data_IF_311118129969
#
_entry.id   IF_311118129969
#
_cell.length_a   1.000
_cell.length_b   1.000
_cell.length_c   1.000
_cell.angle_alpha   90.00
_cell.angle_beta   90.00
_cell.angle_gamma   90.00
#
_symmetry.space_group_name_H-M   'P 1'
#
loop_
_entity.id
_entity.type
_entity.pdbx_description
1 polymer ?
#
# COMPACT_ATOMS: atom_id res chain seq x y z
N UNK A 1 8.41 14.12 9.27
CA UNK A 1 8.56 12.54 8.58
C UNK A 1 8.86 12.45 7.49
N UNK A 2 10.53 11.86 7.99
CA UNK A 2 11.46 10.94 6.70
C UNK A 2 11.23 9.74 6.27
N UNK A 3 10.45 9.84 5.40
CA UNK A 3 9.97 8.14 4.51
C UNK A 3 11.28 7.75 3.91
N UNK A 4 11.42 6.70 4.30
CA UNK A 4 12.85 5.83 3.12
C UNK A 4 11.85 5.58 1.76
N UNK A 5 13.44 4.87 0.86
CA UNK A 5 12.57 4.75 -0.67
C UNK A 5 11.90 3.72 -0.51
N UNK A 6 12.34 2.81 0.49
CA UNK A 6 11.28 1.67 0.45
C UNK A 6 9.62 1.87 0.77
N UNK A 7 10.08 2.11 2.31
CA UNK A 7 8.10 2.89 2.36
C UNK A 7 7.38 3.95 1.92
N UNK A 8 8.38 4.37 0.54
CA UNK A 8 7.53 5.14 -0.31
C UNK A 8 6.77 4.29 -1.19
N UNK A 9 7.71 3.12 -1.73
CA UNK A 9 7.04 2.28 -2.56
C UNK A 9 6.08 1.63 -1.94
N UNK A 10 6.14 1.30 -0.73
CA UNK A 10 4.83 0.54 -0.50
C UNK A 10 3.18 1.58 -0.09
N UNK A 11 3.78 2.49 0.45
CA UNK A 11 2.74 3.25 0.08
C UNK A 11 2.30 3.42 -1.23
N UNK A 12 2.91 4.08 -2.42
CA UNK A 12 2.47 3.86 -3.83
C UNK A 12 1.76 2.86 -4.33
N UNK A 13 2.17 1.55 -4.03
CA UNK A 13 1.70 0.61 -4.60
C UNK A 13 0.37 0.67 -3.87
N UNK A 14 0.34 0.65 -1.96
CA UNK A 14 -1.11 0.26 -1.37
C UNK A 14 -1.85 1.79 -2.18
N UNK A 15 -1.90 2.88 -2.23
CA UNK A 15 -2.59 3.28 -3.31
C UNK A 15 -3.20 3.41 -4.27
N UNK A 16 -2.44 2.55 -5.17
CA UNK A 16 -2.49 1.90 -6.52
C UNK A 16 -3.21 1.14 -7.04
N UNK A 17 -3.68 0.31 -5.44
CA UNK A 17 -4.36 -0.68 -5.35
C UNK A 17 -3.86 -2.24 -5.02
N UNK A 18 -2.39 -2.28 -4.89
CA UNK A 18 -1.94 -3.57 -4.13
C UNK A 18 -2.36 -3.93 -2.79
N UNK A 19 -1.94 -5.03 -2.60
CA UNK A 19 -2.55 -5.45 -0.96
C UNK A 19 -0.83 -5.92 -0.56
N UNK A 20 -1.31 -5.46 0.84
CA UNK A 20 -0.09 -5.94 1.59
C UNK A 20 -0.53 -6.54 2.51
N UNK A 21 0.01 -7.79 2.32
CA UNK A 21 -0.33 -8.94 3.55
C UNK A 21 0.95 -9.67 4.10
N UNK A 22 0.73 -9.90 5.38
CA UNK A 22 1.28 -11.27 6.59
C UNK A 22 0.87 -12.35 6.43
N UNK A 23 1.75 -13.32 6.29
CA UNK A 23 1.32 -14.76 6.17
C UNK A 23 2.58 -15.22 7.41
N UNK A 24 1.73 -15.67 8.51
CA UNK A 24 2.69 -16.73 9.47
C UNK A 24 2.54 -17.87 8.96
N UNK A 25 3.46 -18.64 9.12
CA UNK A 25 4.29 -20.04 9.40
C UNK A 25 3.98 -20.39 10.21
N UNK A 26 4.00 -22.02 10.59
CA UNK A 26 3.74 -22.94 11.33
C UNK A 26 5.07 -22.42 12.55
N UNK A 27 6.18 -22.52 11.86
CA UNK A 27 7.25 -22.12 13.00
C UNK A 27 7.18 -20.53 13.33
N UNK A 28 6.47 -20.09 13.22
CA UNK A 28 5.86 -18.74 13.85
C UNK A 28 6.71 -17.19 13.04
N UNK A 29 7.56 -18.05 12.02
CA UNK A 29 8.37 -16.77 10.90
C UNK A 29 7.08 -16.21 10.00
N UNK A 30 6.87 -14.62 10.55
CA UNK A 30 6.38 -13.83 10.12
C UNK A 30 6.53 -13.01 8.52
N UNK A 31 6.01 -13.35 7.06
CA UNK A 31 6.51 -12.92 5.93
C UNK A 31 5.30 -11.82 5.98
N UNK A 32 6.02 -10.43 5.14
CA UNK A 32 5.18 -9.67 4.57
C UNK A 32 5.26 -9.88 2.83
N UNK A 33 4.92 -9.49 2.32
CA UNK A 33 4.54 -9.66 0.67
C UNK A 33 3.36 -8.39 0.06
N UNK A 34 3.84 -7.55 -0.97
CA UNK A 34 2.73 -6.97 -1.84
C UNK A 34 2.06 -8.25 -2.93
N UNK A 35 1.13 -7.95 -2.91
CA UNK A 35 0.47 -8.82 -4.24
C UNK A 35 -0.66 -7.44 -5.30
N UNK A 36 0.24 -7.54 -6.44
CA UNK A 36 -0.63 -6.67 -7.41
C UNK A 36 -1.65 -7.12 -7.49
N UNK A 37 -2.28 -6.32 -8.86
CA UNK A 37 -3.54 -6.51 -9.66
C UNK A 37 -3.15 -7.59 -10.45
N UNK A 38 -1.86 -7.92 -11.36
CA UNK A 38 -1.97 -9.04 -11.55
C UNK A 38 -1.59 -10.01 -11.10
N UNK A 39 -1.23 -10.60 -9.61
CA UNK A 39 -1.06 -11.17 -8.84
C UNK A 39 0.44 -11.52 -8.70
N UNK A 40 1.79 -10.36 -9.04
CA UNK A 40 2.62 -10.37 -8.77
C UNK A 40 3.55 -10.01 -7.64
N UNK A 41 3.89 -10.89 -6.96
CA UNK A 41 4.13 -11.26 -5.24
C UNK A 41 5.48 -10.91 -5.17
N UNK A 42 5.87 -9.39 -4.28
CA UNK A 42 6.87 -8.58 -3.96
C UNK A 42 7.50 -8.72 -2.50
N UNK A 43 8.34 -9.52 -2.17
CA UNK A 43 8.84 -9.41 -0.55
C UNK A 43 8.61 -8.23 0.07
N UNK A 44 8.58 -7.50 1.28
CA UNK A 44 8.45 -6.53 1.73
C UNK A 44 9.48 -6.63 2.84
N UNK A 45 10.44 -6.50 3.26
CA UNK A 45 10.95 -6.36 4.12
C UNK A 45 10.17 -6.08 5.47
N UNK A 46 10.43 -6.79 6.86
CA UNK A 46 9.66 -6.92 8.25
C UNK A 46 9.56 -5.41 8.67
N UNK A 47 10.87 -4.76 8.84
CA UNK A 47 11.33 -3.10 9.34
C UNK A 47 10.77 -2.33 8.80
N UNK A 48 10.39 -2.75 7.53
CA UNK A 48 9.40 -1.45 6.49
C UNK A 48 8.08 -1.44 6.90
N UNK A 49 7.28 -2.39 7.40
CA UNK A 49 6.07 -2.48 7.70
C UNK A 49 5.80 -2.30 8.77
N UNK A 50 7.27 -2.71 9.97
CA UNK A 50 6.92 -2.19 11.50
C UNK A 50 6.94 -0.59 11.31
N UNK A 51 8.09 -0.31 10.70
CA UNK A 51 8.32 1.61 10.36
C UNK A 51 6.90 2.25 9.71
N UNK A 52 6.15 1.65 9.07
CA UNK A 52 4.80 1.89 8.52
C UNK A 52 3.73 2.20 9.40
N UNK A 53 3.84 1.12 10.26
CA UNK A 53 2.72 0.87 11.50
C UNK A 53 3.23 1.69 12.81
N UNK A 54 4.19 1.95 13.29
CA UNK A 54 4.71 2.74 14.42
C UNK A 54 4.33 4.22 13.86
N UNK A 55 4.76 4.80 12.56
CA UNK A 55 4.34 6.11 12.07
C UNK A 55 2.53 5.80 11.86
N UNK A 56 1.70 5.49 11.91
CA UNK A 56 0.49 5.39 12.00
C UNK A 56 -0.30 5.81 10.53
N UNK A 57 0.81 5.23 9.58
CA UNK A 57 0.55 4.79 7.87
C UNK A 57 -0.06 3.65 7.73
N UNK A 58 -0.51 2.55 8.31
CA UNK A 58 -0.92 1.40 7.99
C UNK A 58 -1.44 0.93 9.56
N UNK A 59 -2.15 0.43 8.98
CA UNK A 59 -2.96 -0.24 9.89
C UNK A 59 -3.51 -2.19 9.82
N UNK A 60 -3.34 -3.13 9.99
CA UNK A 60 -3.46 -4.04 10.03
C UNK A 60 -5.21 -4.84 10.40
N UNK A 61 -5.85 -5.44 9.19
CA UNK A 61 -7.40 -6.01 9.51
C UNK A 61 -7.22 -7.42 11.01
N UNK A 62 -5.87 -7.41 11.38
CA UNK A 62 -5.53 -8.79 12.58
C UNK A 62 -6.15 -9.99 12.58
N UNK A 63 -6.53 -10.53 11.46
CA UNK A 63 -6.66 -11.77 10.93
C UNK A 63 -5.53 -12.73 10.89
N UNK A 64 -6.25 -13.97 11.44
CA UNK A 64 -5.09 -15.12 11.45
C UNK A 64 -5.66 -16.15 10.00
N UNK A 65 -4.60 -17.09 9.71
CA UNK A 65 -3.60 -16.99 9.48
C UNK A 65 -2.58 -15.86 8.27
N UNK A 66 -3.20 -15.18 7.89
CA UNK A 66 -3.21 -14.34 7.23
C UNK A 66 -3.86 -12.86 7.20
N UNK A 67 -2.58 -11.67 7.64
CA UNK A 67 -3.28 -10.43 7.57
C UNK A 67 -3.52 -9.52 6.67
N UNK A 68 -4.20 -8.71 6.30
CA UNK A 68 -3.92 -7.18 5.38
C UNK A 68 -3.63 -6.27 5.52
N UNK A 69 -2.66 -5.98 5.36
CA UNK A 69 -2.41 -4.13 6.12
C UNK A 69 -3.09 -3.12 5.14
N UNK A 70 -3.99 -2.01 5.49
CA UNK A 70 -4.69 -1.41 4.98
C UNK A 70 -4.25 0.60 5.53
N UNK A 71 -4.12 1.36 4.31
CA UNK A 71 -3.85 2.43 4.74
C UNK A 71 -4.80 3.17 5.44
N UNK A 72 -3.90 3.61 6.66
CA UNK A 72 -5.02 5.00 7.34
C UNK A 72 -5.27 6.16 6.68
N UNK A 73 -6.27 6.99 7.40
CA UNK A 73 -6.08 8.26 6.56
C UNK A 73 -5.45 9.15 6.24
N UNK A 74 -4.39 9.01 7.31
CA UNK A 74 -3.10 9.72 7.48
C UNK A 74 -2.39 9.22 6.17
N UNK A 75 -2.21 7.50 5.98
CA UNK A 75 -1.04 6.93 5.26
C UNK A 75 -1.58 7.22 3.70
N UNK A 76 -3.42 7.75 3.61
CA UNK A 76 -3.68 7.74 2.38
C UNK A 76 -3.05 8.99 1.65
N UNK A 77 -3.42 10.52 2.26
CA UNK A 77 -2.43 11.92 2.59
C UNK A 77 -1.52 11.85 1.56
N UNK A 78 -0.62 10.84 2.78
CA UNK A 78 0.70 10.51 2.48
C UNK A 78 1.12 10.10 0.99
N UNK A 79 0.10 8.87 0.85
CA UNK A 79 0.66 8.04 -0.68
C UNK A 79 0.31 8.61 -1.15
N UNK A 80 -0.83 9.32 -1.33
CA UNK A 80 -1.42 10.62 -2.50
C UNK A 80 -0.11 12.00 -2.89
N UNK A 81 0.10 12.23 -2.13
CA UNK A 81 1.49 13.05 -1.86
C UNK A 81 2.40 12.74 -2.70
N UNK A 82 2.83 11.26 -2.69
CA UNK A 82 3.73 10.45 -2.89
C UNK A 82 3.71 10.21 -4.89
N UNK A 83 2.66 10.08 -4.87
CA UNK A 83 2.11 9.88 -6.27
C UNK A 83 1.84 10.60 -7.42
N UNK A 84 2.65 10.98 -8.31
CA UNK A 84 2.32 12.26 -9.30
C UNK A 84 0.77 11.57 -9.86
N UNK A 85 0.21 12.39 -9.70
CA UNK A 85 -1.25 12.44 -10.21
C UNK A 85 -1.33 12.27 -11.82
N UNK A 86 -1.29 10.36 -12.16
CA UNK A 86 -1.26 9.82 -13.63
C UNK A 86 -2.54 9.95 -13.95
N UNK A 87 -4.15 10.19 -13.43
CA UNK A 87 -5.25 10.14 -13.68
C UNK A 87 -5.84 11.33 -13.85
N UNK A 88 -5.36 12.36 -14.82
CA UNK A 88 -6.62 13.29 -15.66
C UNK A 88 -7.55 12.68 -15.25
N UNK A 89 -8.60 13.33 -14.33
CA UNK A 89 -10.04 12.85 -14.43
C UNK A 89 -10.40 13.07 -15.67
N UNK A 90 -11.18 11.94 -16.60
CA UNK A 90 -11.78 11.34 -17.71
C UNK A 90 -12.70 13.14 -17.38
N UNK A 91 -12.52 14.32 -17.39
CA UNK A 91 -13.46 15.45 -17.45
C UNK A 91 -14.38 14.88 -19.15
N UNK A 92 -15.69 15.24 -19.10
CA UNK A 92 -16.54 14.62 -19.91
C UNK A 92 -16.30 15.78 -21.16
N UNK A 93 -16.05 14.91 -21.81
CA UNK A 93 -15.79 15.19 -23.63
C UNK A 93 -16.89 16.46 -23.72
N UNK A 94 -16.15 17.57 -23.83
CA UNK A 94 -16.69 18.42 -24.80
C UNK A 94 -17.43 17.58 -25.77
N UNK A 95 -19.13 18.06 -25.93
CA UNK A 95 -19.61 17.14 -26.82
C UNK A 95 -19.78 18.32 -27.59
N UNK A 96 -19.27 18.91 -28.50
CA UNK A 96 -19.12 19.71 -29.75
C UNK A 96 -20.61 19.17 -30.74
N UNK A 97 -22.14 19.86 -30.24
CA UNK A 97 -22.94 19.40 -31.15
C UNK A 97 -22.46 20.66 -32.11
N UNK A 98 -22.45 19.91 -33.72
CA UNK A 98 -22.29 20.87 -34.98
C UNK A 98 -24.21 20.94 -34.89
#
# INVERSE_FOLDING_TARGET
MRLSAAEKAVLCALVSGSRLQSHRHLDGRKEYALHSLDDSRRPVAAAVVERLRDQGLIQSNMKFPAATYLLTGQGQQVAKALTPAALRPLTARTFSRR
#
